data_IF_287147983612
#
_entry.id   IF_287147983612
#
_cell.length_a   1.000
_cell.length_b   1.000
_cell.length_c   1.000
_cell.angle_alpha   90.00
_cell.angle_beta   90.00
_cell.angle_gamma   90.00
#
_symmetry.space_group_name_H-M   'P 1'
#
loop_
_entity.id
_entity.type
_entity.pdbx_description
1 polymer ?
#
# COMPACT_ATOMS: atom_id res chain seq x y z
N UNK A 1 13.33 -20.51 73.75
CA UNK A 1 14.01 -19.85 73.17
C UNK A 1 14.58 -19.73 71.91
N UNK A 2 13.53 -19.28 70.70
CA UNK A 2 13.84 -19.58 69.33
C UNK A 2 14.07 -17.64 68.84
N UNK A 3 15.12 -18.03 67.96
CA UNK A 3 16.04 -16.90 67.25
C UNK A 3 15.11 -16.79 66.04
N UNK A 4 14.96 -15.51 65.61
CA UNK A 4 14.12 -14.74 64.28
C UNK A 4 14.85 -15.30 63.04
N UNK A 5 13.61 -15.96 62.24
CA UNK A 5 13.99 -15.51 60.71
C UNK A 5 14.06 -14.40 60.12
N UNK A 6 15.01 -13.48 59.65
CA UNK A 6 14.96 -12.43 59.01
C UNK A 6 15.07 -13.33 57.18
N UNK A 7 13.70 -13.75 56.72
CA UNK A 7 13.46 -13.22 55.79
C UNK A 7 13.91 -12.42 54.35
N UNK A 8 14.89 -12.24 54.02
CA UNK A 8 15.25 -11.25 52.55
C UNK A 8 14.46 -11.26 51.62
N UNK A 9 13.60 -10.13 51.64
CA UNK A 9 12.71 -10.36 49.92
C UNK A 9 13.65 -9.54 49.43
N UNK A 10 14.24 -9.88 48.29
CA UNK A 10 15.02 -10.28 46.83
C UNK A 10 13.83 -9.25 46.59
N UNK A 11 13.88 -7.83 46.10
CA UNK A 11 12.65 -7.58 45.17
C UNK A 11 13.56 -6.81 43.90
N UNK A 12 13.35 -8.71 43.03
CA UNK A 12 13.47 -8.30 41.61
C UNK A 12 13.10 -6.92 40.82
N UNK A 13 13.78 -5.94 40.41
CA UNK A 13 13.20 -4.97 39.76
C UNK A 13 13.36 -5.44 38.11
N UNK A 14 12.42 -5.76 37.44
CA UNK A 14 12.07 -5.92 36.41
C UNK A 14 12.74 -4.60 35.60
N UNK A 15 13.58 -4.14 35.04
CA UNK A 15 13.66 -3.04 34.03
C UNK A 15 12.71 -3.25 32.71
N UNK A 16 11.48 -3.01 32.66
CA UNK A 16 10.46 -3.24 31.33
C UNK A 16 11.64 -1.99 30.79
N UNK A 17 11.94 -2.28 29.66
CA UNK A 17 12.51 -1.83 28.47
C UNK A 17 11.49 -1.10 27.45
N UNK A 18 11.12 -0.08 27.48
CA UNK A 18 9.71 0.57 26.55
C UNK A 18 11.22 0.98 25.63
N UNK A 19 11.29 0.13 24.45
CA UNK A 19 11.17 0.16 22.91
C UNK A 19 10.94 1.43 22.52
N UNK A 20 11.28 2.68 22.58
CA UNK A 20 10.66 3.75 21.74
C UNK A 20 10.53 3.27 20.46
N UNK A 21 10.11 2.83 19.58
CA UNK A 21 9.92 2.57 18.25
C UNK A 21 9.56 4.24 17.47
N UNK A 22 10.37 4.72 17.24
CA UNK A 22 10.31 6.29 16.52
C UNK A 22 9.03 5.80 15.95
N UNK A 23 8.14 6.63 16.17
CA UNK A 23 6.56 6.33 15.13
C UNK A 23 7.05 7.55 14.10
N UNK A 24 7.32 7.21 13.28
CA UNK A 24 7.49 7.64 11.77
C UNK A 24 5.77 8.04 11.71
N UNK A 25 5.37 9.86 11.20
CA UNK A 25 4.42 10.09 11.33
C UNK A 25 3.41 9.37 9.77
N UNK A 26 2.68 8.29 10.18
CA UNK A 26 2.36 7.46 9.19
C UNK A 26 0.99 8.51 9.57
N UNK A 27 0.00 8.19 8.12
CA UNK A 27 -1.03 8.79 8.55
C UNK A 27 -2.02 7.77 8.68
N UNK A 28 -3.03 8.07 9.40
CA UNK A 28 -3.84 7.34 10.02
C UNK A 28 -4.08 5.94 8.77
N UNK A 29 -4.00 4.85 8.97
CA UNK A 29 -4.06 3.18 8.04
C UNK A 29 -3.11 3.51 7.32
N UNK A 30 -2.09 4.55 6.97
CA UNK A 30 -1.13 4.13 5.90
C UNK A 30 0.14 3.24 6.19
N UNK A 31 0.99 2.69 6.45
CA UNK A 31 2.13 1.94 6.38
C UNK A 31 3.21 2.61 5.35
N UNK A 32 4.09 3.19 5.77
CA UNK A 32 5.60 3.13 5.69
C UNK A 32 6.68 2.52 5.13
N UNK A 33 6.71 1.15 5.24
CA UNK A 33 7.13 0.30 5.22
C UNK A 33 6.65 -0.89 4.40
N UNK A 34 7.88 -1.12 3.40
CA UNK A 34 7.18 -2.06 2.62
C UNK A 34 6.96 -3.54 3.15
N UNK A 35 8.07 -3.80 3.58
CA UNK A 35 8.00 -5.17 4.56
C UNK A 35 6.64 -5.60 5.57
N UNK A 36 6.71 -4.51 6.12
CA UNK A 36 5.51 -4.41 7.26
C UNK A 36 4.56 -4.42 6.57
N UNK A 37 4.00 -3.79 5.06
CA UNK A 37 2.78 -3.79 4.54
C UNK A 37 2.60 -5.04 4.05
N UNK A 38 3.68 -6.14 3.53
CA UNK A 38 3.43 -7.19 3.39
C UNK A 38 3.25 -8.30 4.50
N UNK A 39 3.81 -8.19 5.46
CA UNK A 39 3.71 -9.06 6.42
C UNK A 39 2.06 -8.94 6.84
N UNK A 40 1.72 -7.47 6.95
CA UNK A 40 0.14 -6.95 7.08
C UNK A 40 -0.87 -8.07 6.04
N UNK A 41 -0.11 -7.45 4.90
CA UNK A 41 -1.27 -8.26 3.42
C UNK A 41 -0.93 -9.79 3.53
N UNK A 42 -0.19 -10.31 3.87
CA UNK A 42 -0.13 -12.20 3.95
C UNK A 42 -1.00 -12.41 4.89
N UNK A 43 -1.19 -11.40 6.47
CA UNK A 43 -1.57 -12.25 7.48
C UNK A 43 -3.23 -12.03 7.41
N UNK A 44 -3.72 -10.70 6.66
CA UNK A 44 -5.20 -10.65 5.97
C UNK A 44 -5.12 -10.98 5.33
N UNK A 45 -4.72 -11.47 4.28
CA UNK A 45 -4.67 -12.10 2.71
C UNK A 45 -5.70 -10.96 1.92
N UNK A 46 -4.88 -9.58 2.03
CA UNK A 46 -5.28 -8.68 1.31
C UNK A 46 -4.37 -8.11 0.28
N UNK A 47 -4.58 -7.75 -0.89
CA UNK A 47 -3.46 -6.51 -2.17
C UNK A 47 -3.09 -5.75 -0.93
N UNK A 48 -1.95 -4.97 -1.77
CA UNK A 48 -1.50 -3.73 -1.27
C UNK A 48 -1.69 -2.76 -2.09
N UNK A 49 -2.35 -1.54 -1.84
CA UNK A 49 -2.07 -0.47 -2.32
C UNK A 49 -1.15 0.21 -1.92
N UNK A 50 -0.04 0.38 -3.59
CA UNK A 50 1.05 1.30 -3.06
C UNK A 50 0.92 3.07 -3.70
N UNK A 51 1.15 3.77 -2.69
CA UNK A 51 0.95 5.28 -3.67
C UNK A 51 2.45 5.43 -3.08
N UNK A 52 3.00 6.31 -5.12
CA UNK A 52 4.14 6.29 -4.61
C UNK A 52 4.00 8.43 -4.88
N UNK A 53 4.49 8.95 -3.99
CA UNK A 53 4.15 10.72 -3.81
C UNK A 53 5.16 11.37 -3.75
N UNK A 54 4.76 12.56 -4.10
CA UNK A 54 5.76 13.96 -4.02
C UNK A 54 4.99 14.76 -2.88
N UNK A 55 4.66 15.02 -1.71
CA UNK A 55 3.27 15.02 -0.93
C UNK A 55 3.75 16.80 -0.68
N UNK A 56 4.97 17.21 -0.49
CA UNK A 56 5.12 18.70 -0.80
C UNK A 56 5.43 19.64 -1.65
N UNK A 57 5.97 18.66 -2.61
CA UNK A 57 5.80 19.87 -4.42
C UNK A 57 5.22 19.08 -5.35
N UNK A 58 4.35 18.37 -5.45
CA UNK A 58 3.78 17.41 -6.80
C UNK A 58 1.99 18.02 -6.34
N UNK A 59 1.77 19.29 -7.55
CA UNK A 59 0.73 19.41 -7.43
C UNK A 59 -0.86 18.36 -7.55
N UNK A 60 -0.28 17.51 -8.78
CA UNK A 60 -1.51 16.15 -8.43
C UNK A 60 -1.78 15.19 -7.77
N UNK A 61 -0.71 15.20 -6.80
CA UNK A 61 -0.44 14.96 -5.70
C UNK A 61 -1.32 15.40 -4.11
N UNK A 62 -0.74 16.61 -4.44
CA UNK A 62 -2.04 17.62 -3.57
C UNK A 62 -3.24 16.83 -3.65
N UNK A 63 -3.85 17.23 -5.15
CA UNK A 63 -5.10 16.99 -5.50
C UNK A 63 -5.79 16.05 -5.27
N UNK A 64 -5.02 14.51 -5.46
CA UNK A 64 -5.51 13.23 -4.87
C UNK A 64 -5.62 13.14 -3.91
N UNK A 65 -4.36 13.53 -2.58
CA UNK A 65 -4.94 13.47 -1.29
C UNK A 65 -5.84 14.26 -0.87
N UNK A 66 -6.06 15.79 -1.15
CA UNK A 66 -7.32 16.42 -0.81
C UNK A 66 -8.87 15.91 -1.41
N UNK A 67 -8.59 15.22 -2.65
CA UNK A 67 -10.22 15.06 -3.13
C UNK A 67 -10.32 13.80 -2.59
N UNK A 68 -9.53 12.49 -2.44
CA UNK A 68 -9.83 11.38 -2.40
C UNK A 68 -9.26 10.86 -1.00
N UNK A 69 -7.38 10.86 -1.19
CA UNK A 69 -7.76 10.08 -0.15
C UNK A 69 -7.82 10.38 1.74
N UNK A 70 -8.14 11.36 1.49
CA UNK A 70 -7.97 12.13 3.11
C UNK A 70 -10.03 12.02 3.08
N UNK A 71 -10.96 11.81 2.07
CA UNK A 71 -11.91 11.75 2.62
C UNK A 71 -12.59 10.10 3.24
N UNK A 72 -13.76 10.54 3.98
CA UNK A 72 -14.45 9.76 4.44
C UNK A 72 -14.81 7.96 3.90
N UNK A 73 -15.23 8.52 2.36
CA UNK A 73 -15.46 7.39 2.12
C UNK A 73 -14.23 6.35 1.09
N UNK A 74 -12.92 7.09 1.72
CA UNK A 74 -11.75 6.08 1.26
C UNK A 74 -11.02 5.69 2.42
N UNK A 75 -11.08 6.37 4.00
CA UNK A 75 -10.58 6.00 4.78
C UNK A 75 -11.78 4.90 5.05
N UNK A 76 -13.00 4.62 5.07
CA UNK A 76 -13.67 4.08 5.00
C UNK A 76 -13.80 2.61 4.71
N UNK A 77 -13.46 2.69 3.33
CA UNK A 77 -13.59 1.51 2.36
C UNK A 77 -12.17 1.01 1.78
N UNK A 78 -11.51 1.96 1.88
CA UNK A 78 -9.93 1.38 1.35
C UNK A 78 -9.41 0.13 2.12
N UNK A 79 -9.49 0.56 3.74
CA UNK A 79 -8.92 -0.49 4.49
C UNK A 79 -9.31 -2.06 4.23
N UNK A 80 -10.74 -2.03 3.92
CA UNK A 80 -11.44 -3.11 3.82
C UNK A 80 -11.24 -3.79 3.12
N UNK A 81 -10.24 -3.28 1.59
CA UNK A 81 -9.69 -4.44 0.51
C UNK A 81 -8.25 -4.08 0.28
N UNK A 82 -7.50 -3.11 0.97
CA UNK A 82 -6.17 -3.01 1.08
C UNK A 82 -5.52 -2.77 2.64
N UNK A 83 -3.99 -3.34 1.77
CA UNK A 83 -3.16 -2.48 2.94
C UNK A 83 -2.51 -1.46 2.01
N UNK A 84 -2.82 -0.53 2.78
CA UNK A 84 -2.36 0.84 2.47
C UNK A 84 -0.55 1.18 2.52
N UNK A 85 -0.01 1.52 1.53
CA UNK A 85 1.23 1.80 2.33
C UNK A 85 1.71 3.21 1.01
N UNK A 86 2.25 3.63 2.11
CA UNK A 86 2.91 5.43 1.46
C UNK A 86 3.92 5.52 1.28
N UNK A 87 4.80 5.86 0.04
CA UNK A 87 6.13 6.12 -0.63
C UNK A 87 6.27 7.36 -1.07
N UNK A 88 6.62 7.78 0.29
CA UNK A 88 6.89 9.44 -0.38
C UNK A 88 8.35 10.11 -0.56
N UNK A 89 8.34 10.79 -1.68
CA UNK A 89 9.97 11.65 -2.02
C UNK A 89 9.61 12.90 -1.80
N UNK A 90 9.17 13.79 -0.40
CA UNK A 90 9.48 15.16 -0.45
C UNK A 90 10.63 15.45 -0.59
N UNK A 91 10.65 16.74 -1.00
CA UNK A 91 11.79 17.90 -1.25
C UNK A 91 12.46 18.12 0.41
N UNK A 92 11.20 18.16 0.94
CA UNK A 92 11.79 18.54 2.55
C UNK A 92 12.58 16.92 3.37
N UNK A 93 13.71 16.52 2.87
CA UNK A 93 14.09 15.21 3.74
C UNK A 93 14.43 14.71 4.90
N UNK A 94 14.19 16.01 5.86
CA UNK A 94 14.03 16.07 7.49
C UNK A 94 12.78 15.42 7.89
N UNK A 95 11.54 15.38 6.97
CA UNK A 95 10.90 14.07 7.22
C UNK A 95 10.68 12.91 7.21
N UNK A 96 11.41 12.27 6.50
CA UNK A 96 12.06 10.61 6.31
C UNK A 96 12.97 10.62 7.08
N UNK A 97 13.12 8.73 7.52
CA UNK A 97 14.40 8.51 8.03
C UNK A 97 15.26 8.04 6.37
N UNK A 98 16.24 7.22 7.25
CA UNK A 98 16.98 7.31 5.54
C UNK A 98 16.68 5.82 4.78
N UNK A 99 16.08 4.93 5.80
CA UNK A 99 15.18 3.81 5.65
C UNK A 99 14.34 4.37 4.33
N UNK A 100 12.98 5.04 4.64
CA UNK A 100 12.51 5.34 4.11
C UNK A 100 12.73 6.16 2.46
N UNK A 101 13.43 6.91 2.46
CA UNK A 101 14.60 7.49 1.65
C UNK A 101 14.87 6.13 0.25
N UNK A 102 16.25 5.54 1.43
CA UNK A 102 16.67 4.05 0.40
C UNK A 102 15.48 3.61 -0.62
N UNK A 103 14.51 3.08 0.26
CA UNK A 103 13.21 2.19 0.06
C UNK A 103 12.72 2.99 -0.99
N UNK A 104 12.27 4.43 -0.65
CA UNK A 104 11.64 4.91 -2.21
C UNK A 104 12.49 4.76 -3.67
N UNK A 105 14.22 4.87 -3.17
CA UNK A 105 14.90 5.07 -4.53
C UNK A 105 14.59 3.59 -5.46
N UNK A 106 14.98 2.55 -4.24
CA UNK A 106 14.82 1.11 -4.76
C UNK A 106 13.74 0.59 -4.89
N UNK A 107 12.15 0.98 -4.68
CA UNK A 107 11.14 0.40 -5.01
C UNK A 107 10.88 1.40 -6.13
N UNK A 108 11.04 2.79 -6.29
CA UNK A 108 10.27 3.20 -7.15
C UNK A 108 11.72 2.49 -9.06
N UNK A 109 12.60 2.52 -8.51
CA UNK A 109 13.51 1.59 -9.81
C UNK A 109 12.75 0.48 -10.02
N UNK A 110 12.52 -0.21 -8.90
CA UNK A 110 12.16 -2.22 -9.05
C UNK A 110 10.72 -1.92 -9.91
N UNK A 111 9.70 -1.01 -9.81
CA UNK A 111 8.58 -0.92 -10.08
C UNK A 111 8.50 0.16 -11.49
N UNK A 112 9.86 0.96 -11.67
CA UNK A 112 9.89 1.62 -13.16
C UNK A 112 8.61 3.11 -12.94
N UNK A 113 8.59 3.35 -12.07
CA UNK A 113 8.03 4.75 -11.52
C UNK A 113 8.95 5.78 -12.28
N UNK A 114 8.16 6.38 -13.36
CA UNK A 114 8.09 7.48 -14.19
C UNK A 114 7.74 8.64 -13.41
N UNK A 115 7.11 8.79 -12.72
CA UNK A 115 6.48 9.87 -12.19
C UNK A 115 5.21 9.64 -11.21
N UNK A 116 5.01 11.00 -10.47
CA UNK A 116 3.64 10.35 -9.23
C UNK A 116 2.25 11.82 -9.47
N UNK A 117 1.42 11.38 -8.88
CA UNK A 117 1.19 10.45 -8.18
C UNK A 117 1.48 9.17 -9.41
N UNK A 118 1.93 7.89 -8.79
CA UNK A 118 1.82 6.58 -8.73
C UNK A 118 0.91 5.57 -8.07
N UNK A 119 0.06 4.86 -8.83
CA UNK A 119 -0.86 3.98 -7.85
C UNK A 119 -0.58 2.49 -8.10
N UNK A 120 -0.02 1.42 -7.16
CA UNK A 120 -0.08 0.18 -8.34
C UNK A 120 -0.71 -0.62 -7.02
N UNK A 121 -1.51 -1.96 -7.68
CA UNK A 121 -2.22 -2.89 -6.81
C UNK A 121 -0.99 -3.93 -6.97
N UNK A 122 -0.68 -4.43 -5.66
CA UNK A 122 0.06 -6.09 -5.93
C UNK A 122 -0.64 -6.92 -5.44
N UNK A 123 -0.58 -8.65 -5.04
CA UNK A 123 -0.59 -9.41 -4.22
C UNK A 123 0.22 -8.81 -2.90
N UNK A 124 -0.02 -10.03 -1.82
CA UNK A 124 0.57 -9.76 -0.74
C UNK A 124 1.85 -9.96 -0.98
N UNK A 125 2.69 -10.20 -2.10
CA UNK A 125 3.87 -10.55 -2.04
C UNK A 125 4.99 -9.46 -2.93
N UNK A 126 3.76 -8.51 -3.05
CA UNK A 126 4.29 -6.85 -3.96
C UNK A 126 4.39 -7.67 -5.29
N UNK A 127 3.97 -8.77 -6.00
CA UNK A 127 3.50 -8.46 -7.72
C UNK A 127 2.54 -7.86 -7.90
N UNK A 128 2.73 -6.88 -8.99
CA UNK A 128 1.61 -6.21 -9.46
C UNK A 128 1.20 -6.18 -10.48
N UNK A 129 -0.26 -5.93 -10.00
CA UNK A 129 -1.18 -6.69 -11.47
C UNK A 129 -1.37 -5.30 -11.66
N UNK A 130 -2.20 -4.64 -11.05
CA UNK A 130 -3.13 -3.11 -11.64
C UNK A 130 -1.69 -1.72 -11.62
N UNK A 131 -1.73 -0.93 -12.44
CA UNK A 131 -1.12 0.29 -12.14
C UNK A 131 -1.90 1.17 -12.63
N UNK A 132 -1.62 2.48 -12.01
CA UNK A 132 -2.01 4.11 -12.85
C UNK A 132 -0.56 5.48 -12.57
N UNK A 133 -1.18 6.02 -13.27
CA UNK A 133 -0.59 6.98 -12.31
C UNK A 133 -1.09 8.49 -12.95
N UNK A 134 -0.66 9.88 -12.28
CA UNK A 134 -1.53 11.08 -12.39
C UNK A 134 -2.81 10.94 -11.47
N UNK A 135 -3.64 11.71 -11.62
CA UNK A 135 -4.90 11.51 -10.85
C UNK A 135 -5.84 13.19 -11.24
N UNK A 136 -6.82 12.34 -12.45
CA UNK A 136 -7.66 13.28 -13.43
C UNK A 136 -9.20 13.87 -12.77
N UNK A 137 -8.83 14.29 -11.68
CA UNK A 137 -10.20 14.98 -10.68
C UNK A 137 -11.29 14.03 -10.55
N UNK A 138 -11.41 12.70 -10.87
CA UNK A 138 -12.12 11.51 -10.20
C UNK A 138 -12.43 12.54 -8.59
N UNK A 139 -14.09 12.02 -8.78
CA UNK A 139 -14.44 11.96 -7.45
C UNK A 139 -14.29 10.81 -6.82
N UNK A 140 -13.71 11.01 -4.81
CA UNK A 140 -13.54 10.26 -4.25
C UNK A 140 -14.58 8.70 -4.36
N UNK A 141 -15.94 8.70 -4.10
CA UNK A 141 -16.32 7.81 -4.23
C UNK A 141 -15.81 7.04 -5.49
N UNK A 142 -16.33 7.52 -6.72
CA UNK A 142 -15.58 7.09 -8.30
C UNK A 142 -14.60 6.32 -7.99
N UNK A 143 -13.48 7.04 -7.57
CA UNK A 143 -11.87 6.58 -7.45
C UNK A 143 -11.59 5.30 -6.36
N UNK A 144 -12.70 5.51 -5.52
CA UNK A 144 -12.47 4.46 -4.76
C UNK A 144 -13.11 3.11 -5.72
N UNK A 145 -14.04 3.33 -5.83
CA UNK A 145 -15.29 1.79 -6.59
C UNK A 145 -14.03 1.05 -7.71
N UNK A 146 -13.55 2.59 -8.43
CA UNK A 146 -12.85 1.85 -9.73
C UNK A 146 -11.37 1.36 -9.03
N UNK A 147 -10.74 1.80 -7.98
CA UNK A 147 -9.89 1.06 -7.25
C UNK A 147 -10.12 -0.51 -6.69
N UNK A 148 -11.48 -0.46 -5.57
CA UNK A 148 -12.09 -1.56 -5.51
C UNK A 148 -12.67 -2.62 -6.58
N UNK A 149 -13.02 -2.68 -7.84
CA UNK A 149 -13.63 -3.30 -8.68
C UNK A 149 -11.96 -4.00 -9.15
N UNK A 150 -10.69 -3.31 -9.24
CA UNK A 150 -9.82 -4.01 -9.78
C UNK A 150 -9.03 -5.01 -8.76
N UNK A 151 -9.35 -5.20 -7.71
CA UNK A 151 -9.18 -6.54 -6.67
C UNK A 151 -9.67 -8.48 -7.46
N UNK A 152 -10.69 -7.66 -8.60
CA UNK A 152 -11.15 -9.06 -9.02
C UNK A 152 -10.21 -9.21 -10.47
N UNK A 153 -9.01 -8.52 -10.83
CA UNK A 153 -7.57 -8.83 -11.72
C UNK A 153 -7.31 -9.52 -11.79
N UNK A 154 -6.19 -10.10 -10.36
CA UNK A 154 -5.95 -11.60 -10.20
C UNK A 154 -6.43 -12.92 -10.37
N UNK A 155 -7.60 -13.08 -9.82
CA UNK A 155 -8.73 -13.80 -10.05
C UNK A 155 -9.49 -14.04 -11.33
N UNK A 156 -9.46 -13.61 -12.07
CA UNK A 156 -9.84 -13.56 -13.71
C UNK A 156 -8.82 -13.70 -14.32
N UNK A 157 -7.11 -13.69 -14.39
CA UNK A 157 -6.09 -14.20 -14.87
C UNK A 157 -5.88 -15.32 -14.51
N UNK A 158 -5.90 -15.53 -13.73
CA UNK A 158 -5.76 -17.08 -12.84
C UNK A 158 -7.22 -17.70 -13.51
N UNK A 159 -8.44 -17.68 -13.49
CA UNK A 159 -9.21 -18.44 -14.30
C UNK A 159 -8.90 -18.56 -15.72
N UNK A 160 -8.36 -17.40 -16.39
CA UNK A 160 -8.47 -17.28 -17.94
C UNK A 160 -7.00 -18.07 -18.06
N UNK A 161 -6.20 -18.48 -17.15
CA UNK A 161 -4.87 -19.34 -17.25
C UNK A 161 -5.27 -20.97 -17.05
N UNK A 162 -6.05 -21.31 -16.54
CA UNK A 162 -7.08 -22.09 -16.26
C UNK A 162 -7.88 -23.12 -17.57
N UNK A 163 -8.50 -21.71 -18.74
CA UNK A 163 -9.15 -22.29 -19.73
C UNK A 163 -8.31 -22.28 -20.76
N UNK A 164 -9.06 -22.85 -21.88
CA UNK A 164 -8.93 -22.87 -23.31
C UNK A 164 -9.49 -22.55 -24.33
N UNK A 165 -9.15 -22.39 -25.45
CA UNK A 165 -10.13 -21.88 -26.35
C UNK A 165 -10.97 -20.27 -26.47
N UNK A 166 -12.12 -20.46 -26.44
CA UNK A 166 -13.08 -19.11 -26.67
C UNK A 166 -13.43 -18.99 -25.08
N UNK A 167 -13.55 -19.67 -24.39
CA UNK A 167 -13.60 -19.29 -23.40
C UNK A 167 -12.45 -18.78 -22.21
N UNK A 168 -11.03 -19.24 -22.60
CA UNK A 168 -9.87 -18.62 -21.84
C UNK A 168 -10.13 -17.12 -23.03
N UNK A 169 -10.48 -16.63 -23.97
CA UNK A 169 -10.60 -15.67 -24.93
C UNK A 169 -11.62 -14.82 -23.79
N UNK A 170 -12.55 -14.91 -23.38
CA UNK A 170 -13.57 -14.29 -22.63
C UNK A 170 -13.05 -13.55 -21.33
N UNK A 171 -12.35 -15.26 -21.16
CA UNK A 171 -11.99 -14.76 -18.86
C UNK A 171 -10.63 -13.62 -19.45
N UNK A 172 -9.91 -13.31 -20.36
CA UNK A 172 -9.19 -12.24 -20.91
C UNK A 172 -9.36 -11.34 -21.20
N UNK A 173 -10.63 -10.89 -21.33
CA UNK A 173 -11.42 -9.95 -22.32
C UNK A 173 -12.04 -9.06 -20.72
N UNK A 174 -12.38 -10.04 -20.33
CA UNK A 174 -12.88 -9.68 -18.69
C UNK A 174 -12.00 -9.24 -17.75
N UNK A 175 -10.42 -9.36 -17.78
CA UNK A 175 -9.81 -9.07 -17.14
C UNK A 175 -9.09 -7.70 -17.76
N UNK A 176 -9.04 -7.74 -19.19
CA UNK A 176 -8.85 -6.19 -19.88
C UNK A 176 -9.81 -4.98 -19.81
N UNK A 177 -11.22 -5.74 -19.55
CA UNK A 177 -12.64 -4.84 -19.21
C UNK A 177 -11.80 -4.02 -17.64
N UNK A 178 -11.36 -4.85 -16.63
CA UNK A 178 -11.59 -4.41 -15.25
C UNK A 178 -10.30 -3.73 -15.26
N UNK A 179 -8.91 -3.85 -15.92
CA UNK A 179 -7.97 -2.86 -16.14
C UNK A 179 -7.95 -1.56 -16.70
N UNK A 180 -9.13 -1.61 -17.55
CA UNK A 180 -9.76 0.07 -18.34
C UNK A 180 -8.46 -0.16 -19.74
N UNK A 181 -9.34 1.52 -19.89
CA UNK A 181 -8.39 1.49 -21.09
C UNK A 181 -6.73 1.85 -21.32
N UNK A 182 -6.56 2.40 -19.98
CA UNK A 182 -4.92 2.25 -20.20
C UNK A 182 -3.77 1.77 -20.56
N UNK A 183 -4.95 0.38 -19.85
CA UNK A 183 -4.10 -1.12 -20.11
C UNK A 183 -3.89 -1.24 -21.75
N UNK A 184 -5.14 -1.48 -22.35
CA UNK A 184 -4.88 -1.87 -23.76
C UNK A 184 -3.87 -0.51 -24.62
N UNK A 185 -3.47 1.19 -24.48
CA UNK A 185 -2.19 1.63 -24.54
C UNK A 185 -1.03 1.15 -24.23
N UNK A 186 -0.73 0.55 -23.25
CA UNK A 186 0.56 -0.32 -22.89
C UNK A 186 0.74 -1.56 -23.22
N UNK A 187 -0.15 -2.32 -24.12
CA UNK A 187 0.34 -3.25 -25.18
C UNK A 187 0.56 -2.92 -26.01
N UNK A 188 0.49 -2.10 -26.82
CA UNK A 188 1.02 -1.48 -28.35
C UNK A 188 2.61 -1.27 -28.02
N UNK A 189 3.26 -1.23 -26.82
CA UNK A 189 5.10 -0.77 -27.09
C UNK A 189 5.52 -2.23 -26.69
#
# INVERSE_FOLDING_TARGET
MNPLYLGSIRVALAAFFVLLAGSSFAEEGWLVSFEKAKAQAAKEGKPILMEFTGSDWCPPCKALHKNVLVRDVFKKEMPKHFVLLKLDNPKDKSKQTPEEIEQYKKLSKEYKITGVPSILLSDTGGKVFYRTSGYGGQAAKVWVDEMVAKTAIPDALEDANGAKGLERAKLLDKALSLMGSTAAAQRKE
#
